data_IF_431532974642
#
_entry.id   IF_431532974642
#
_cell.length_a   1.000
_cell.length_b   1.000
_cell.length_c   1.000
_cell.angle_alpha   90.00
_cell.angle_beta   90.00
_cell.angle_gamma   90.00
#
_symmetry.space_group_name_H-M   'P 1'
#
loop_
_entity.id
_entity.type
_entity.pdbx_description
1 polymer ?
#
# COMPACT_ATOMS: atom_id res chain seq x y z
N UNK A 1 44.99 21.61 -14.72
CA UNK A 1 44.13 21.81 -15.29
C UNK A 1 43.17 20.60 -14.43
N UNK A 2 41.92 21.22 -14.63
CA UNK A 2 40.73 20.66 -13.75
C UNK A 2 40.06 19.25 -15.08
N UNK A 3 40.12 18.28 -13.84
CA UNK A 3 39.27 16.59 -14.78
C UNK A 3 38.05 17.28 -14.81
N UNK A 4 37.02 16.79 -15.78
CA UNK A 4 35.80 16.51 -16.08
C UNK A 4 35.45 15.41 -15.65
N UNK A 5 34.89 14.46 -14.60
CA UNK A 5 34.73 13.11 -14.50
C UNK A 5 33.20 13.31 -14.56
N UNK A 6 32.55 12.43 -15.99
CA UNK A 6 31.65 12.08 -16.96
C UNK A 6 31.24 11.42 -15.83
N UNK A 7 29.74 11.22 -14.79
CA UNK A 7 29.17 10.68 -14.35
C UNK A 7 28.25 9.78 -15.45
N UNK A 8 28.38 8.83 -15.67
CA UNK A 8 27.90 7.58 -16.71
C UNK A 8 26.54 6.78 -15.45
N UNK A 9 25.44 7.55 -15.83
CA UNK A 9 24.40 6.92 -14.98
C UNK A 9 23.96 5.66 -15.58
N UNK A 10 25.00 4.61 -14.58
CA UNK A 10 24.26 3.38 -14.70
C UNK A 10 23.04 3.21 -14.69
N UNK A 11 22.07 3.19 -15.68
CA UNK A 11 21.05 2.33 -15.46
C UNK A 11 20.88 0.88 -15.10
N UNK A 12 20.36 1.03 -13.39
CA UNK A 12 20.33 -0.21 -13.21
C UNK A 12 19.47 -1.50 -13.95
N UNK A 13 20.06 -2.80 -14.33
CA UNK A 13 18.84 -3.46 -14.68
C UNK A 13 17.89 -3.65 -15.22
N UNK A 14 17.66 -4.58 -16.37
CA UNK A 14 16.58 -4.81 -16.99
C UNK A 14 15.60 -5.89 -16.33
N UNK A 15 14.75 -4.80 -15.88
CA UNK A 15 13.67 -6.26 -14.44
C UNK A 15 13.20 -6.34 -15.81
N UNK A 16 14.04 -8.16 -15.74
CA UNK A 16 13.18 -9.27 -16.89
C UNK A 16 12.73 -9.92 -15.26
N UNK A 17 11.09 -9.77 -15.34
CA UNK A 17 9.84 -10.14 -14.61
C UNK A 17 8.85 -9.07 -14.08
N UNK A 18 8.42 -8.44 -15.23
CA UNK A 18 6.91 -7.87 -15.02
C UNK A 18 6.17 -9.06 -15.61
N UNK A 19 6.38 -10.31 -14.94
CA UNK A 19 5.34 -11.42 -15.48
C UNK A 19 3.81 -10.59 -15.14
N UNK A 20 3.46 -10.66 -16.24
CA UNK A 20 1.44 -10.12 -16.31
C UNK A 20 0.54 -10.79 -15.85
N UNK A 21 1.40 -10.52 -14.34
CA UNK A 21 0.17 -11.25 -13.38
C UNK A 21 -1.08 -10.65 -14.02
N UNK A 22 -2.29 -10.85 -14.41
CA UNK A 22 -3.38 -10.62 -14.22
C UNK A 22 -4.08 -9.75 -12.93
N UNK A 23 -4.17 -8.75 -12.94
CA UNK A 23 -4.74 -7.84 -11.74
C UNK A 23 -5.70 -8.22 -11.30
N UNK A 24 -5.80 -8.70 -9.81
CA UNK A 24 -7.27 -8.84 -8.87
C UNK A 24 -7.44 -7.39 -8.88
N UNK A 25 -8.87 -6.80 -9.32
CA UNK A 25 -9.87 -5.71 -9.30
C UNK A 25 -9.90 -5.74 -7.64
N UNK A 26 -9.47 -4.92 -6.76
CA UNK A 26 -9.82 -4.90 -5.07
C UNK A 26 -11.07 -3.50 -5.61
N UNK A 27 -12.37 -4.14 -4.99
CA UNK A 27 -13.84 -2.93 -4.63
C UNK A 27 -13.66 -2.25 -3.58
N UNK A 28 -12.94 -1.33 -3.61
CA UNK A 28 -12.99 -0.33 -2.35
C UNK A 28 -14.18 0.57 -2.17
N UNK A 29 -15.30 0.68 -1.25
CA UNK A 29 -15.51 2.02 -0.86
C UNK A 29 -14.93 3.30 -1.25
N UNK A 30 -15.35 4.46 -1.47
CA UNK A 30 -14.67 5.55 -1.83
C UNK A 30 -13.66 6.33 -0.50
N UNK A 31 -14.24 5.87 0.26
CA UNK A 31 -13.91 6.55 1.78
C UNK A 31 -12.01 5.48 2.11
N UNK A 32 -12.74 4.07 1.78
CA UNK A 32 -11.23 3.12 1.77
C UNK A 32 -10.58 3.62 1.18
N UNK A 33 -10.99 3.46 -0.51
CA UNK A 33 -9.74 4.15 -1.21
C UNK A 33 -9.08 5.29 -1.23
N UNK A 34 -9.85 6.96 -0.53
CA UNK A 34 -9.20 7.28 -0.32
C UNK A 34 -8.04 7.78 0.90
N UNK A 35 -8.46 6.43 2.23
CA UNK A 35 -7.73 6.15 3.48
C UNK A 35 -6.64 5.64 2.80
N UNK A 36 -6.86 4.88 1.61
CA UNK A 36 -5.33 3.72 1.38
C UNK A 36 -4.52 4.97 0.29
N UNK A 37 -5.09 5.87 0.17
CA UNK A 37 -4.13 6.74 -1.09
C UNK A 37 -3.56 7.57 -0.19
N UNK A 38 -3.82 8.02 1.30
CA UNK A 38 -3.34 8.78 2.12
C UNK A 38 -2.58 8.12 2.79
N UNK A 39 -2.40 6.95 3.26
CA UNK A 39 -1.50 6.30 3.98
C UNK A 39 -0.45 5.45 3.20
N UNK A 40 -0.46 5.26 1.91
CA UNK A 40 0.31 5.30 0.88
C UNK A 40 1.50 6.49 0.35
N UNK A 41 0.81 7.76 0.63
CA UNK A 41 1.68 9.03 0.28
C UNK A 41 2.65 9.32 1.49
N UNK A 42 1.81 9.28 3.03
CA UNK A 42 2.27 9.12 4.33
C UNK A 42 3.60 8.52 3.89
N UNK A 43 3.56 7.03 3.41
CA UNK A 43 5.17 6.02 3.33
C UNK A 43 5.79 6.29 2.37
N UNK A 44 5.08 7.17 1.30
CA UNK A 44 6.36 7.42 0.25
C UNK A 44 5.83 6.47 -0.80
N UNK A 45 5.25 5.82 -0.86
CA UNK A 45 4.98 4.52 -2.06
C UNK A 45 3.42 4.78 -2.61
N UNK A 46 3.74 3.92 -3.90
CA UNK A 46 2.31 3.93 -4.35
C UNK A 46 0.97 3.02 -4.29
N UNK A 47 -0.07 3.57 -4.04
CA UNK A 47 -1.12 2.98 -3.41
C UNK A 47 -0.98 1.06 -3.80
N UNK A 48 -0.74 0.83 -5.05
CA UNK A 48 -0.95 -0.48 -5.46
C UNK A 48 0.23 -1.19 -4.81
N UNK A 49 1.21 -0.55 -4.47
CA UNK A 49 2.55 -1.15 -3.22
C UNK A 49 2.14 -0.99 -2.47
N UNK A 50 1.18 0.14 -1.60
CA UNK A 50 1.26 -0.31 -0.38
C UNK A 50 -0.13 -0.89 -0.11
N UNK A 51 -1.05 -1.14 -1.42
CA UNK A 51 -2.08 -2.07 -0.98
C UNK A 51 -1.42 -3.46 -1.14
N UNK A 52 -0.39 -3.74 -1.89
CA UNK A 52 0.23 -5.27 -1.76
C UNK A 52 1.07 -5.67 -0.65
N UNK A 53 1.42 -4.90 -0.27
CA UNK A 53 1.93 -4.83 1.44
C UNK A 53 0.94 -5.48 2.13
N UNK A 54 -0.35 -4.54 2.57
CA UNK A 54 -1.05 -4.79 3.29
C UNK A 54 -1.77 -6.01 3.57
N UNK A 55 -2.22 -6.38 2.04
CA UNK A 55 -2.65 -7.93 1.64
C UNK A 55 -1.17 -8.67 1.89
N UNK A 56 -0.49 -9.14 2.12
CA UNK A 56 0.80 -9.87 2.37
C UNK A 56 1.08 -9.89 4.32
N UNK A 57 0.84 -8.25 4.63
CA UNK A 57 0.79 -9.24 5.69
C UNK A 57 -0.51 -9.55 6.49
N UNK A 58 -1.60 -9.10 6.01
CA UNK A 58 -2.85 -9.60 6.59
C UNK A 58 -2.72 -11.30 5.76
N UNK A 59 -2.23 -11.71 5.03
CA UNK A 59 -2.41 -13.11 4.37
C UNK A 59 -1.00 -14.16 5.52
N UNK A 60 -0.15 -13.55 5.79
CA UNK A 60 0.73 -13.77 7.47
C UNK A 60 -0.32 -14.03 8.18
N UNK A 61 -0.77 -13.11 8.77
CA UNK A 61 -1.93 -13.52 9.94
C UNK A 61 -2.74 -13.94 9.67
N UNK A 62 -3.31 -14.06 8.65
CA UNK A 62 -4.75 -15.60 8.48
C UNK A 62 -3.71 -16.81 8.22
N UNK A 63 -2.19 -17.26 7.27
CA UNK A 63 -1.89 -18.76 7.87
C UNK A 63 -1.40 -18.95 9.55
N UNK A 64 -1.39 -18.04 10.30
CA UNK A 64 -1.03 -17.99 11.51
C UNK A 64 -2.07 -18.69 12.82
N UNK A 65 -3.07 -17.18 12.20
CA UNK A 65 -4.44 -17.65 12.82
C UNK A 65 -5.69 -18.40 12.44
N UNK A 66 -5.63 -18.67 11.76
CA UNK A 66 -6.92 -18.84 10.39
C UNK A 66 -7.61 -17.57 10.11
N UNK A 67 -9.30 -17.96 9.87
CA UNK A 67 -9.85 -16.77 9.84
C UNK A 67 -10.14 -15.69 10.65
N UNK A 68 -9.36 -14.58 10.15
CA UNK A 68 -8.95 -13.60 11.31
C UNK A 68 -10.74 -12.90 11.24
N UNK A 69 -11.27 -12.94 12.51
CA UNK A 69 -12.57 -11.93 12.95
C UNK A 69 -12.29 -10.72 13.27
N UNK A 70 -11.89 -9.52 12.31
CA UNK A 70 -11.71 -7.97 13.64
C UNK A 70 -13.04 -7.98 14.11
N UNK A 71 -13.46 -7.16 15.48
CA UNK A 71 -14.05 -6.83 15.96
C UNK A 71 -14.37 -5.66 14.96
N UNK A 72 -16.18 -5.19 14.91
CA UNK A 72 -16.49 -4.55 14.20
C UNK A 72 -15.78 -3.35 15.12
N UNK A 73 -15.24 -2.21 14.60
CA UNK A 73 -14.74 -0.96 15.35
C UNK A 73 -16.24 -0.31 15.64
N UNK A 74 -16.38 -0.36 16.84
CA UNK A 74 -17.59 0.30 17.51
C UNK A 74 -16.82 1.99 17.20
N UNK A 75 -17.84 2.47 15.53
CA UNK A 75 -17.77 3.37 15.09
C UNK A 75 -18.45 4.60 16.70
N UNK A 76 -17.28 5.14 16.74
CA UNK A 76 -17.30 6.31 17.61
C UNK A 76 -18.06 7.48 17.25
N UNK A 77 -19.36 7.52 16.52
CA UNK A 77 -20.08 8.48 16.51
C UNK A 77 -20.01 9.24 17.67
N UNK A 78 -19.01 10.43 17.80
CA UNK A 78 -19.26 11.22 18.42
C UNK A 78 -20.53 12.43 18.02
N UNK A 79 -21.43 12.21 18.95
CA UNK A 79 -22.30 13.21 18.33
C UNK A 79 -22.48 14.35 19.49
N UNK A 80 -21.79 15.16 18.79
CA UNK A 80 -21.69 16.58 19.22
C UNK A 80 -22.98 16.92 20.47
N UNK A 81 -22.95 16.74 21.41
CA UNK A 81 -24.25 17.72 21.81
C UNK A 81 -23.24 18.89 21.94
N UNK A 82 -24.11 20.23 21.36
CA UNK A 82 -23.86 21.06 21.89
C UNK A 82 -25.13 21.30 22.81
N UNK A 83 -24.73 22.01 23.78
CA UNK A 83 -25.34 22.91 24.91
C UNK A 83 -24.93 24.12 24.45
#
# INVERSE_FOLDING_TARGET
MTTTAHLTRHRSGTLDGLVNDKPIALRLPKEELAYAHACAAAEGRSSSNFARIVYLMGMQAYRDAGRLSMPVAATTTTTGTAN
#
